data_IF_255292718005
#
_entry.id   IF_255292718005
#
_cell.length_a   1.000
_cell.length_b   1.000
_cell.length_c   1.000
_cell.angle_alpha   90.00
_cell.angle_beta   90.00
_cell.angle_gamma   90.00
#
_symmetry.space_group_name_H-M   'P 1'
#
loop_
_entity.id
_entity.type
_entity.pdbx_description
1 polymer ?
#
# COMPACT_ATOMS: atom_id res chain seq x y z
N UNK A 1 2.01 16.54 18.79
CA UNK A 1 1.74 15.73 20.16
C UNK A 1 0.82 14.22 19.65
N UNK A 2 0.98 13.61 19.81
CA UNK A 2 0.36 12.01 19.78
C UNK A 2 -0.28 11.85 20.96
N UNK A 3 -2.15 11.48 20.53
CA UNK A 3 -2.64 11.49 21.42
C UNK A 3 -2.95 10.00 22.39
N UNK A 4 -3.25 9.54 23.19
CA UNK A 4 -3.75 8.37 23.28
C UNK A 4 -5.10 7.49 23.28
N UNK A 5 -5.89 8.90 22.43
CA UNK A 5 -6.84 8.46 21.96
C UNK A 5 -7.31 8.10 20.40
N UNK A 6 -5.89 8.59 19.87
CA UNK A 6 -6.03 8.22 18.50
C UNK A 6 -4.79 7.64 17.77
N UNK A 7 -4.71 6.26 17.73
CA UNK A 7 -3.22 5.77 16.74
C UNK A 7 -3.00 7.01 15.95
N UNK A 8 -1.20 6.72 15.91
CA UNK A 8 -0.62 7.63 15.58
C UNK A 8 -0.42 7.76 13.75
N UNK A 9 -0.59 6.56 13.48
CA UNK A 9 -1.25 6.64 12.42
C UNK A 9 -1.69 7.45 11.40
N UNK A 10 -3.02 7.24 12.26
CA UNK A 10 -4.26 8.49 11.62
C UNK A 10 -3.95 9.69 12.08
N UNK A 11 -3.45 9.91 12.90
CA UNK A 11 -2.74 11.09 13.74
C UNK A 11 -2.17 11.79 12.18
N UNK A 12 -0.82 11.55 12.08
CA UNK A 12 -0.27 11.66 10.95
C UNK A 12 -0.65 11.89 9.31
N UNK A 13 -1.93 11.28 8.97
CA UNK A 13 -2.25 11.40 7.73
C UNK A 13 -3.61 12.17 7.79
N UNK A 14 -3.72 12.36 9.36
CA UNK A 14 -4.48 13.42 9.60
C UNK A 14 -5.04 14.72 8.57
N UNK A 15 -3.90 15.19 7.93
CA UNK A 15 -3.88 16.70 7.01
C UNK A 15 -3.89 16.05 5.69
N UNK A 16 -4.06 14.92 5.69
CA UNK A 16 -3.92 14.31 4.14
C UNK A 16 -4.93 14.01 3.57
N UNK A 17 -5.61 14.48 2.51
CA UNK A 17 -6.51 14.36 1.71
C UNK A 17 -6.57 13.69 0.29
N UNK A 18 -5.39 13.45 -0.06
CA UNK A 18 -5.02 12.54 -1.70
C UNK A 18 -4.07 11.08 -1.02
N UNK A 19 -4.08 10.60 -0.31
CA UNK A 19 -3.89 9.49 0.13
C UNK A 19 -3.56 7.87 -1.18
N UNK A 20 -2.12 7.66 -1.35
CA UNK A 20 -1.79 6.62 -2.17
C UNK A 20 -1.23 5.88 -1.16
N UNK A 21 -2.14 4.58 -0.91
CA UNK A 21 -1.99 3.53 -0.58
C UNK A 21 -1.46 2.13 -1.38
N UNK A 22 0.04 1.63 -1.35
CA UNK A 22 0.99 1.08 -2.77
C UNK A 22 1.54 -0.16 -1.57
N UNK A 23 1.22 -1.28 -2.70
CA UNK A 23 1.77 -2.73 -2.08
C UNK A 23 3.24 -2.35 -2.67
N UNK A 24 4.12 -2.79 -1.79
CA UNK A 24 5.83 -2.62 -1.46
C UNK A 24 6.36 -3.89 -1.78
N UNK A 25 6.31 -5.20 -1.66
CA UNK A 25 6.90 -6.33 -1.87
C UNK A 25 6.25 -6.77 -3.16
N UNK A 26 4.87 -6.41 -3.68
CA UNK A 26 4.27 -6.56 -4.71
C UNK A 26 3.27 -7.61 -4.74
N UNK A 27 2.96 -8.41 -5.92
CA UNK A 27 2.19 -9.26 -5.40
C UNK A 27 0.66 -8.79 -4.91
N UNK A 28 0.83 -9.61 -3.75
CA UNK A 28 -0.87 -9.23 -2.72
C UNK A 28 -0.85 -8.20 -1.73
N UNK A 29 0.65 -7.64 -1.79
CA UNK A 29 0.56 -6.51 -0.58
C UNK A 29 -0.41 -5.52 -0.95
N UNK A 30 -1.13 -4.87 -1.49
CA UNK A 30 -2.27 -3.89 -1.78
C UNK A 30 -3.07 -4.42 -1.46
N UNK A 31 -3.61 -5.61 -0.90
CA UNK A 31 -4.24 -6.43 -0.86
C UNK A 31 -4.68 -6.44 1.11
N UNK A 32 -3.39 -6.66 1.47
CA UNK A 32 -2.95 -6.07 2.99
C UNK A 32 -3.43 -4.60 3.64
N UNK A 33 -3.25 -3.68 2.74
CA UNK A 33 -3.28 -2.48 2.48
C UNK A 33 -4.97 -1.83 2.91
N UNK A 34 -6.11 -2.70 2.21
CA UNK A 34 -6.92 -2.44 2.31
C UNK A 34 -8.00 -2.58 3.35
N UNK A 35 -7.41 -3.21 4.30
CA UNK A 35 -8.38 -2.45 5.52
C UNK A 35 -7.61 -0.85 6.02
N UNK A 36 -7.06 -0.48 5.70
CA UNK A 36 -6.41 0.43 6.04
C UNK A 36 -6.64 1.70 5.23
N UNK A 37 -6.53 1.27 3.96
CA UNK A 37 -7.42 2.21 3.11
C UNK A 37 -9.04 2.58 3.20
N UNK A 38 -9.30 1.95 3.11
CA UNK A 38 -10.94 1.78 3.58
C UNK A 38 -11.41 2.65 4.82
N UNK A 39 -10.63 2.28 5.75
CA UNK A 39 -10.80 3.27 6.97
C UNK A 39 -10.31 4.80 6.85
N UNK A 40 -9.49 5.08 5.69
CA UNK A 40 -9.12 6.64 5.70
C UNK A 40 -9.94 7.36 4.87
N UNK A 41 -10.77 5.99 3.90
CA UNK A 41 -11.91 6.66 2.93
C UNK A 41 -13.11 7.60 3.66
N UNK A 42 -13.57 8.68 3.18
CA UNK A 42 -14.44 9.31 3.52
C UNK A 42 -14.83 11.31 3.29
N UNK A 43 -15.65 11.67 3.53
CA UNK A 43 -15.76 13.11 3.29
C UNK A 43 -14.59 14.08 3.36
N UNK A 44 -14.02 14.47 1.94
CA UNK A 44 -13.02 15.23 1.57
C UNK A 44 -11.44 14.40 1.84
N UNK A 45 -11.70 13.00 1.61
CA UNK A 45 -10.32 12.03 1.80
C UNK A 45 -10.57 11.26 0.72
N UNK A 46 -9.84 11.05 -0.21
CA UNK A 46 -9.70 10.12 -1.56
C UNK A 46 -8.37 9.18 -1.28
N UNK A 47 -8.46 8.26 -1.45
CA UNK A 47 -7.21 7.26 -1.21
C UNK A 47 -7.78 6.40 -2.58
N UNK A 48 -6.33 6.64 -3.02
CA UNK A 48 -5.96 5.72 -4.45
C UNK A 48 -4.75 4.42 -4.25
N UNK A 49 -5.08 3.44 -5.09
CA UNK A 49 -4.28 2.08 -5.09
C UNK A 49 -3.37 2.19 -5.59
N UNK A 50 -2.51 1.32 -5.36
CA UNK A 50 -1.47 0.85 -6.64
C UNK A 50 -0.53 -0.30 -5.99
N UNK A 51 0.43 -0.52 -6.77
CA UNK A 51 1.19 -2.53 -6.14
C UNK A 51 2.04 -2.46 -7.06
N UNK A 52 3.49 -2.91 -6.77
CA UNK A 52 4.52 -3.26 -7.24
C UNK A 52 3.95 -4.54 -7.98
N UNK A 53 4.12 -4.54 -9.16
CA UNK A 53 2.91 -5.99 -9.75
C UNK A 53 3.94 -6.93 -10.57
N UNK A 54 3.41 -8.11 -9.66
CA UNK A 54 3.77 -9.53 -10.26
C UNK A 54 3.16 -10.10 -11.48
N UNK A 55 2.43 -9.25 -11.79
CA UNK A 55 1.78 -9.48 -13.01
C UNK A 55 2.14 -9.03 -14.55
N UNK A 56 2.24 -10.09 -14.94
CA UNK A 56 3.05 -9.96 -16.76
C UNK A 56 2.60 -8.62 -17.71
N UNK A 57 2.71 -7.54 -17.09
CA UNK A 57 2.27 -6.47 -17.40
C UNK A 57 2.80 -6.04 -18.97
N UNK A 58 3.65 -6.55 -19.40
CA UNK A 58 3.70 -6.57 -21.00
C UNK A 58 2.89 -7.19 -22.01
N UNK A 59 2.09 -7.51 -21.38
CA UNK A 59 0.66 -7.94 -22.08
C UNK A 59 -0.39 -6.88 -21.91
N UNK A 60 -0.68 -5.88 -21.27
CA UNK A 60 -1.79 -5.12 -21.18
C UNK A 60 -1.61 -4.63 -22.58
N UNK A 61 -2.73 -3.49 -22.98
CA UNK A 61 -2.76 -2.52 -23.74
C UNK A 61 -2.10 -1.23 -23.47
N UNK A 62 -1.70 -0.92 -24.57
CA UNK A 62 -0.84 0.61 -24.93
C UNK A 62 -1.54 1.47 -24.12
N UNK A 63 -2.69 1.55 -23.99
CA UNK A 63 -3.99 2.80 -23.95
C UNK A 63 -3.81 2.42 -22.42
N UNK A 64 -3.41 1.07 -21.55
CA UNK A 64 -3.60 1.44 -20.76
C UNK A 64 -2.56 1.61 -19.25
N UNK A 65 -1.31 2.19 -19.87
CA UNK A 65 -0.19 2.61 -19.67
C UNK A 65 -0.43 4.50 -19.96
N UNK A 66 -0.39 4.76 -18.09
CA UNK A 66 0.24 6.35 -17.97
C UNK A 66 1.31 6.88 -18.66
N UNK A 67 2.40 6.00 -18.10
CA UNK A 67 4.01 6.41 -18.80
C UNK A 67 4.77 4.92 -18.58
N UNK A 68 5.97 5.00 -19.06
CA UNK A 68 6.91 3.85 -19.45
C UNK A 68 6.75 2.75 -18.10
N UNK A 69 6.43 3.26 -16.85
CA UNK A 69 6.53 2.41 -15.72
C UNK A 69 5.03 2.83 -14.65
N UNK A 70 4.01 2.91 -15.39
CA UNK A 70 2.78 3.48 -14.48
C UNK A 70 1.62 2.72 -15.75
N UNK A 71 1.15 1.89 -14.69
CA UNK A 71 -0.21 1.35 -15.88
C UNK A 71 -1.37 1.96 -14.67
N UNK A 72 -2.28 2.07 -15.36
CA UNK A 72 -3.89 2.09 -14.75
C UNK A 72 -4.32 1.24 -15.07
N UNK A 73 -4.64 0.59 -13.90
CA UNK A 73 -5.50 -1.24 -14.45
C UNK A 73 -6.68 -0.67 -13.57
N UNK A 74 -7.87 -1.54 -15.00
CA UNK A 74 -9.51 -0.97 -14.71
C UNK A 74 -10.10 -2.78 -14.48
N UNK A 75 -11.01 -2.63 -14.82
CA UNK A 75 -12.08 -3.87 -14.76
C UNK A 75 -11.66 -4.14 -15.70
N UNK A 76 -11.45 -4.07 -16.72
CA UNK A 76 -11.91 -4.71 -18.12
C UNK A 76 -9.91 -4.77 -18.73
N UNK A 77 -9.28 -3.64 -18.14
CA UNK A 77 -7.76 -3.54 -19.10
C UNK A 77 -7.64 -5.40 -18.50
N UNK A 78 -7.52 -5.85 -20.23
CA UNK A 78 -6.55 -6.86 -21.05
C UNK A 78 -5.10 -7.51 -20.42
N UNK A 79 -4.93 -9.17 -20.31
CA UNK A 79 -3.69 -9.35 -19.44
C UNK A 79 -4.13 -10.59 -19.03
N UNK A 80 -2.77 -11.40 -18.79
CA UNK A 80 -2.59 -12.68 -18.46
C UNK A 80 -3.91 -12.89 -16.95
N UNK A 81 -4.66 -13.90 -17.52
CA UNK A 81 -6.31 -14.44 -16.59
C UNK A 81 -5.65 -15.56 -15.41
N UNK A 82 -4.33 -16.02 -15.03
CA UNK A 82 -4.08 -16.86 -13.79
C UNK A 82 -3.55 -15.62 -12.54
N UNK A 83 -3.07 -14.85 -13.09
CA UNK A 83 -2.01 -13.59 -12.08
C UNK A 83 -2.70 -12.08 -12.41
N UNK A 84 -3.81 -11.86 -11.93
CA UNK A 84 -3.37 -10.57 -12.00
C UNK A 84 -4.63 -9.99 -10.99
N UNK A 85 -4.20 -9.84 -9.79
CA UNK A 85 -4.42 -9.27 -8.24
C UNK A 85 -4.63 -7.84 -8.62
N UNK A 86 -4.40 -6.85 -9.34
CA UNK A 86 -5.29 -5.54 -9.74
C UNK A 86 -6.41 -5.38 -10.23
N UNK A 87 -6.15 -6.29 -11.07
CA UNK A 87 -7.41 -6.34 -12.59
C UNK A 87 -8.58 -7.04 -11.51
N UNK A 88 -7.78 -7.73 -10.81
CA UNK A 88 -9.35 -8.59 -9.51
C UNK A 88 -10.02 -7.37 -8.32
N UNK A 89 -9.08 -6.94 -8.25
CA UNK A 89 -9.17 -6.01 -7.44
C UNK A 89 -9.84 -4.62 -7.59
N UNK A 90 -9.78 -4.41 -8.83
CA UNK A 90 -10.44 -3.36 -9.90
C UNK A 90 -11.85 -3.74 -9.86
N UNK A 91 -12.07 -4.89 -10.69
CA UNK A 91 -12.97 -5.19 -10.33
C UNK A 91 -13.93 -5.67 -9.14
N UNK A 92 -13.35 -5.69 -8.00
CA UNK A 92 -14.47 -6.13 -6.97
C UNK A 92 -14.47 -4.83 -6.24
N UNK A 93 -13.91 -3.63 -6.70
CA UNK A 93 -14.47 -2.16 -5.93
C UNK A 93 -15.41 -1.79 -7.00
N UNK A 94 -15.26 -1.86 -8.15
CA UNK A 94 -16.73 -1.37 -9.72
C UNK A 94 -17.65 -2.09 -8.72
N UNK A 95 -17.76 -3.87 -8.49
CA UNK A 95 -18.55 -4.34 -8.13
C UNK A 95 -19.07 -3.52 -6.31
N UNK A 96 -18.45 -2.81 -5.81
CA UNK A 96 -18.91 -1.92 -4.31
C UNK A 96 -19.40 -0.43 -5.09
N UNK A 97 -19.39 -0.23 -6.11
CA UNK A 97 -19.89 1.23 -6.64
C UNK A 97 -18.70 2.37 -6.46
N UNK A 98 -17.15 1.71 -6.25
CA UNK A 98 -16.11 2.72 -5.86
C UNK A 98 -14.76 3.21 -6.70
N UNK A 99 -14.03 3.80 -6.80
CA UNK A 99 -13.00 3.77 -7.91
C UNK A 99 -12.65 2.59 -7.99
N UNK A 100 -12.33 2.25 -8.83
CA UNK A 100 -12.09 0.89 -9.24
C UNK A 100 -10.79 0.91 -10.21
N UNK A 101 -9.84 2.09 -10.14
CA UNK A 101 -8.40 2.28 -10.69
C UNK A 101 -7.52 1.62 -9.65
N UNK A 102 -6.80 0.36 -10.32
CA UNK A 102 -5.55 0.05 -9.57
C UNK A 102 -4.33 0.65 -9.95
N UNK A 103 -3.66 1.49 -9.98
CA UNK A 103 -2.26 1.16 -10.33
C UNK A 103 -1.17 0.44 -10.22
N UNK A 104 -0.52 0.10 -11.12
CA UNK A 104 0.24 -0.98 -10.91
C UNK A 104 1.99 -0.58 -11.87
N UNK A 105 3.06 -1.25 -10.66
CA UNK A 105 4.14 -0.64 -11.20
C UNK A 105 4.71 -1.92 -11.58
N UNK A 106 5.65 -1.78 -12.89
CA UNK A 106 6.51 -3.08 -13.23
C UNK A 106 7.84 -2.96 -12.35
N UNK A 107 8.08 -4.61 -12.35
CA UNK A 107 9.38 -5.08 -11.71
C UNK A 107 10.35 -4.24 -12.38
N UNK A 108 11.00 -3.08 -11.50
CA UNK A 108 11.85 -2.10 -12.17
C UNK A 108 13.06 -1.84 -10.75
N UNK A 109 14.29 -1.30 -11.28
CA UNK A 109 15.37 -0.48 -10.27
C UNK A 109 14.36 0.22 -9.62
N UNK A 110 15.03 0.96 -8.48
CA UNK A 110 14.98 2.32 -7.88
C UNK A 110 14.36 3.37 -8.78
N UNK A 111 15.22 3.56 -9.62
CA UNK A 111 15.35 5.07 -10.28
C UNK A 111 14.04 5.24 -11.36
N UNK A 112 13.83 3.89 -12.29
CA UNK A 112 12.41 4.12 -12.82
C UNK A 112 11.33 3.58 -11.94
N UNK A 113 11.32 3.00 -11.12
CA UNK A 113 10.12 3.27 -10.37
C UNK A 113 9.55 4.59 -9.17
N UNK A 114 10.86 4.90 -8.68
CA UNK A 114 10.75 6.46 -8.12
C UNK A 114 10.02 7.79 -9.48
N UNK A 115 10.60 7.43 -10.44
CA UNK A 115 9.97 8.56 -11.78
C UNK A 115 8.41 7.83 -11.62
N UNK A 116 8.02 6.57 -12.14
CA UNK A 116 6.44 6.19 -11.75
C UNK A 116 5.93 6.94 -11.16
N UNK A 117 6.30 6.72 -9.26
CA UNK A 117 5.94 7.32 -8.08
C UNK A 117 5.98 8.76 -8.49
N UNK A 118 6.75 9.17 -8.60
CA UNK A 118 6.92 11.06 -9.25
C UNK A 118 5.55 11.42 -10.01
N UNK A 119 5.55 10.90 -11.10
CA UNK A 119 4.43 10.47 -12.03
C UNK A 119 2.67 10.42 -11.68
N UNK A 120 2.52 9.63 -10.65
CA UNK A 120 1.28 9.52 -10.06
C UNK A 120 1.23 10.32 -8.88
N UNK A 121 1.98 10.96 -8.23
CA UNK A 121 1.93 12.19 -7.22
C UNK A 121 1.53 13.23 -7.70
N UNK A 122 1.95 13.45 -8.93
CA UNK A 122 1.96 14.62 -9.49
C UNK A 122 0.77 14.84 -10.00
N UNK A 123 -0.05 13.54 -10.87
CA UNK A 123 -0.75 13.00 -11.72
C UNK A 123 -2.24 12.90 -11.18
N UNK A 124 -2.56 12.71 -9.82
CA UNK A 124 -3.16 12.35 -8.44
C UNK A 124 -2.94 13.57 -7.28
N UNK A 125 -2.13 14.72 -7.89
CA UNK A 125 -1.73 15.47 -6.59
C UNK A 125 -1.68 14.70 -5.07
N UNK A 126 -1.04 13.46 -5.05
CA UNK A 126 -1.34 12.97 -3.46
C UNK A 126 -0.52 13.34 -2.32
N UNK A 127 -0.60 13.85 -1.68
CA UNK A 127 -0.32 14.46 -0.51
C UNK A 127 0.54 13.68 0.87
N UNK A 128 0.15 12.14 0.46
CA UNK A 128 0.30 11.46 1.31
C UNK A 128 0.83 9.81 0.97
N UNK A 129 1.71 9.27 1.01
CA UNK A 129 1.56 8.02 0.72
C UNK A 129 2.24 6.91 1.50
N UNK A 130 1.14 5.98 1.42
CA UNK A 130 1.81 4.71 2.72
C UNK A 130 2.16 3.29 1.63
N UNK A 131 3.54 3.26 1.87
CA UNK A 131 3.75 2.21 1.55
C UNK A 131 3.32 0.91 2.48
N UNK A 132 2.73 -0.38 1.76
CA UNK A 132 2.07 -1.18 2.70
C UNK A 132 2.83 -2.68 2.28
N UNK A 133 3.15 -3.39 3.35
CA UNK A 133 4.16 -4.63 3.41
C UNK A 133 3.22 -5.73 4.04
N UNK A 134 2.77 -6.74 3.24
CA UNK A 134 2.14 -7.95 4.02
C UNK A 134 2.71 -8.36 5.12
N UNK A 135 3.68 -8.41 5.23
CA UNK A 135 4.70 -8.88 6.59
C UNK A 135 5.29 -8.22 7.10
N UNK A 136 6.93 -8.35 7.55
CA UNK A 136 7.90 -7.51 7.80
C UNK A 136 9.32 -7.47 7.31
N UNK A 137 9.35 -7.56 6.23
CA UNK A 137 11.10 -7.54 5.34
C UNK A 137 11.29 -6.68 4.97
N UNK A 138 10.57 -5.90 4.89
CA UNK A 138 10.33 -4.32 4.58
C UNK A 138 11.50 -3.43 6.08
N UNK A 139 11.68 -3.96 7.08
CA UNK A 139 12.36 -4.03 8.20
C UNK A 139 13.35 -4.04 8.30
N UNK A 140 13.99 -4.93 7.22
CA UNK A 140 15.29 -5.77 7.23
C UNK A 140 16.50 -4.97 6.61
N UNK A 141 17.57 -5.29 7.03
CA UNK A 141 18.83 -4.40 7.17
C UNK A 141 20.16 -4.68 6.02
N UNK A 142 19.55 -6.42 5.74
CA UNK A 142 20.48 -7.05 5.36
C UNK A 142 21.84 -8.11 6.19
N UNK A 143 22.12 -7.04 7.41
CA UNK A 143 23.12 -7.87 8.59
C UNK A 143 21.99 -9.25 9.58
N UNK A 144 21.18 -9.37 9.13
CA UNK A 144 20.36 -10.37 10.20
C UNK A 144 20.66 -11.48 9.60
N UNK A 145 20.21 -12.43 10.02
CA UNK A 145 20.37 -14.03 9.82
C UNK A 145 19.84 -14.36 8.50
N UNK A 146 18.61 -13.74 8.27
CA UNK A 146 17.80 -14.33 7.51
C UNK A 146 16.51 -13.24 7.13
N UNK A 147 16.71 -12.36 5.92
CA UNK A 147 16.15 -11.50 5.77
C UNK A 147 14.47 -11.20 4.67
N UNK A 148 14.16 -12.66 4.71
CA UNK A 148 13.29 -12.67 3.93
C UNK A 148 12.53 -11.98 2.24
N UNK A 149 11.89 -11.45 1.62
CA UNK A 149 11.91 -11.08 0.46
C UNK A 149 11.96 -9.84 -0.11
N UNK A 150 13.21 -9.31 0.73
CA UNK A 150 13.98 -7.69 0.66
C UNK A 150 13.94 -6.66 -0.51
N UNK A 151 14.29 -7.56 -1.77
CA UNK A 151 14.42 -6.88 -3.02
C UNK A 151 13.47 -5.94 -3.33
N UNK A 152 11.93 -6.56 -3.68
CA UNK A 152 10.96 -5.36 -3.73
C UNK A 152 10.59 -4.52 -2.73
N UNK A 153 10.57 -5.15 -1.32
CA UNK A 153 10.32 -4.13 -0.47
C UNK A 153 11.40 -2.85 -0.07
N UNK A 154 12.64 -3.41 -0.63
CA UNK A 154 13.66 -2.33 -0.59
C UNK A 154 13.74 -1.17 -1.75
N UNK A 155 12.87 -1.54 -2.70
CA UNK A 155 12.91 -1.38 -4.28
C UNK A 155 12.11 0.23 -4.07
N UNK A 156 10.93 -0.45 -3.63
CA UNK A 156 9.96 0.90 -3.30
C UNK A 156 10.06 1.40 -2.31
N UNK A 157 10.42 0.62 -0.84
CA UNK A 157 11.22 1.74 0.09
C UNK A 157 11.47 3.14 -0.48
N UNK A 158 13.69 2.43 -1.21
CA UNK A 158 14.03 3.42 -1.86
C UNK A 158 13.80 4.62 -2.91
N UNK A 159 12.62 3.84 -3.52
CA UNK A 159 12.24 5.07 -4.49
C UNK A 159 11.04 5.95 -3.86
N UNK A 160 10.27 4.93 -2.80
CA UNK A 160 9.08 6.51 -1.79
C UNK A 160 10.01 7.63 -1.30
N UNK A 161 11.17 7.16 -0.28
CA UNK A 161 12.13 7.65 0.12
C UNK A 161 12.92 9.29 -0.53
N UNK A 162 12.97 8.70 -1.83
CA UNK A 162 13.30 9.92 -2.94
C UNK A 162 12.54 10.52 -3.58
N UNK A 163 11.18 10.59 -3.32
CA UNK A 163 9.66 11.21 -3.40
C UNK A 163 9.51 12.53 -2.77
N UNK A 164 9.20 13.62 -3.25
CA UNK A 164 8.64 14.56 -2.58
C UNK A 164 7.16 14.71 -2.32
N UNK A 165 6.70 13.98 -1.27
CA UNK A 165 5.61 14.50 -0.80
C UNK A 165 5.49 14.59 0.79
N UNK A 166 4.42 15.68 1.10
CA UNK A 166 4.42 15.75 2.51
C UNK A 166 4.57 15.02 3.53
N UNK A 167 3.49 13.75 3.90
CA UNK A 167 3.52 12.46 4.33
C UNK A 167 4.27 11.17 3.78
N UNK A 168 5.20 10.86 4.23
CA UNK A 168 5.08 9.33 3.67
C UNK A 168 5.08 8.40 5.02
N UNK A 169 4.95 7.36 4.94
CA UNK A 169 4.62 6.02 5.95
C UNK A 169 4.65 4.49 5.22
N UNK A 170 5.59 3.66 5.83
CA UNK A 170 5.38 2.27 5.87
C UNK A 170 4.63 1.19 7.47
N UNK A 171 3.62 0.93 6.81
CA UNK A 171 3.25 0.01 7.51
C UNK A 171 2.84 -2.03 7.10
N UNK A 172 3.69 -2.33 7.92
CA UNK A 172 3.73 -3.88 7.99
C UNK A 172 2.32 -4.74 8.74
N UNK A 173 1.63 -5.39 7.62
CA UNK A 173 0.47 -5.72 8.00
C UNK A 173 0.02 -7.04 8.71
N UNK A 174 0.84 -7.98 8.64
CA UNK A 174 1.51 -9.30 9.07
C UNK A 174 2.62 -9.50 10.05
N UNK A 175 2.68 -9.19 11.16
CA UNK A 175 4.08 -9.31 12.64
C UNK A 175 3.91 -10.81 12.11
N UNK A 176 4.91 -11.78 11.49
CA UNK A 176 5.43 -12.62 11.66
C UNK A 176 4.96 -14.21 10.47
N UNK A 177 4.05 -13.11 9.33
CA UNK A 177 4.35 -13.99 8.23
C UNK A 177 5.21 -14.11 7.52
N UNK A 178 6.41 -13.54 7.72
CA UNK A 178 8.10 -13.77 7.18
C UNK A 178 8.52 -14.98 8.05
N UNK A 179 7.89 -15.25 8.71
CA UNK A 179 8.69 -16.56 9.83
C UNK A 179 8.43 -17.91 8.58
N UNK A 180 8.68 -17.72 7.97
CA UNK A 180 8.22 -18.49 6.88
C UNK A 180 9.71 -18.18 5.95
N UNK A 181 9.61 -17.45 5.81
CA UNK A 181 10.88 -17.33 4.34
C UNK A 181 12.10 -16.52 5.25
N UNK A 182 12.35 -17.23 6.97
CA UNK A 182 12.95 -16.89 7.61
C UNK A 182 13.64 -15.89 8.26
N UNK A 183 12.37 -14.65 7.92
CA UNK A 183 12.85 -13.53 8.72
C UNK A 183 12.46 -13.82 10.77
N UNK A 184 13.81 -13.58 11.18
CA UNK A 184 13.30 -13.75 12.89
C UNK A 184 12.68 -12.35 13.56
N UNK A 185 12.24 -12.81 13.85
CA UNK A 185 11.44 -11.68 15.66
C UNK A 185 12.11 -11.42 15.82
N UNK A 186 12.83 -11.72 16.48
CA UNK A 186 13.88 -10.94 17.72
C UNK A 186 14.33 -9.79 16.84
N UNK A 187 15.17 -9.99 15.32
CA UNK A 187 15.55 -8.40 14.33
C UNK A 187 14.57 -7.97 13.71
N UNK A 188 13.61 -8.55 13.86
CA UNK A 188 12.46 -7.60 13.33
C UNK A 188 12.24 -6.05 14.49
N UNK A 189 12.01 -6.50 15.83
CA UNK A 189 11.94 -5.96 17.36
C UNK A 189 13.12 -5.29 17.06
N UNK A 190 14.49 -5.78 17.28
CA UNK A 190 15.58 -4.91 17.52
C UNK A 190 15.41 -3.72 16.50
N UNK A 191 14.90 -4.25 14.75
CA UNK A 191 14.74 -2.84 14.16
C UNK A 191 13.52 -2.08 14.25
N UNK A 192 12.69 -2.27 15.11
CA UNK A 192 11.81 -1.68 15.10
C UNK A 192 12.29 -0.49 16.41
N UNK A 193 12.87 -1.62 17.34
CA UNK A 193 13.52 -0.28 18.90
C UNK A 193 14.44 0.50 18.20
N UNK A 194 15.24 0.51 17.25
CA UNK A 194 16.08 1.09 16.24
C UNK A 194 15.32 2.21 15.84
N UNK A 195 14.12 2.10 15.26
CA UNK A 195 13.30 2.95 15.12
C UNK A 195 12.68 4.14 15.75
N UNK A 196 12.53 3.44 16.88
CA UNK A 196 12.00 4.19 17.97
C UNK A 196 12.42 5.22 18.58
N UNK A 197 13.81 4.75 18.87
CA UNK A 197 15.00 5.52 19.77
C UNK A 197 15.12 6.39 18.46
N UNK A 198 14.63 6.39 17.29
CA UNK A 198 14.88 7.64 16.34
C UNK A 198 13.64 8.73 16.15
N UNK A 199 12.89 7.93 17.06
CA UNK A 199 11.28 8.47 16.73
C UNK A 199 10.58 8.16 15.64
N UNK A 200 11.21 7.51 14.87
CA UNK A 200 10.76 6.95 13.42
C UNK A 200 9.48 5.79 13.40
N UNK A 201 9.57 5.07 14.49
CA UNK A 201 8.41 4.34 15.04
C UNK A 201 7.05 5.06 15.40
N UNK A 202 5.57 5.11 15.02
CA UNK A 202 4.97 6.12 15.02
C UNK A 202 3.84 5.00 16.13
N UNK A 203 4.22 3.79 16.08
CA UNK A 203 3.39 2.74 17.13
C UNK A 203 2.63 1.44 16.25
N UNK A 204 2.32 0.76 17.09
CA UNK A 204 1.43 -0.43 16.07
C UNK A 204 0.33 0.14 16.34
N UNK A 205 -1.12 -0.77 15.84
CA UNK A 205 -2.16 -0.47 15.74
C UNK A 205 -3.21 -1.73 15.41
N UNK A 206 -4.31 -2.22 15.51
CA UNK A 206 -5.20 -3.88 15.72
C UNK A 206 -6.13 -3.10 14.35
N UNK A 207 -6.57 -3.60 13.28
CA UNK A 207 -7.70 -3.37 12.32
C UNK A 207 -8.46 -4.86 12.88
N UNK A 208 -9.41 -4.88 13.79
CA UNK A 208 -10.29 -5.54 14.40
C UNK A 208 -11.52 -6.08 13.51
N UNK A 209 -11.89 -4.00 13.78
CA UNK A 209 -13.12 -3.92 14.20
C UNK A 209 -13.45 -3.13 13.25
N UNK A 210 -13.06 -2.69 12.09
CA UNK A 210 -13.60 -1.69 10.79
C UNK A 210 -14.72 -2.70 9.80
N UNK A 211 -14.04 -3.77 9.29
CA UNK A 211 -15.29 -4.15 8.78
C UNK A 211 -16.01 -4.63 8.88
N UNK A 212 -17.03 -4.53 10.46
CA UNK A 212 -18.52 -4.69 10.65
C UNK A 212 -19.31 -3.14 10.74
N UNK A 213 -18.35 -2.40 11.08
CA UNK A 213 -19.29 -0.91 11.20
C UNK A 213 -19.83 -0.67 9.44
N UNK A 214 -18.63 -0.45 8.52
CA UNK A 214 -18.85 -0.54 6.97
C UNK A 214 -20.05 -1.24 6.32
N UNK A 215 -20.44 -2.34 6.94
CA UNK A 215 -21.30 -3.43 6.36
C UNK A 215 -23.10 -2.90 7.31
N UNK A 216 -22.67 -2.75 8.11
CA UNK A 216 -23.56 -2.38 9.38
C UNK A 216 -23.83 -0.90 8.46
N UNK A 217 -23.09 0.16 8.17
CA UNK A 217 -23.53 1.51 7.67
C UNK A 217 -23.65 1.34 6.06
N UNK A 218 -23.34 0.42 5.12
CA UNK A 218 -23.83 0.12 4.08
C UNK A 218 -25.09 -0.55 4.11
N UNK A 219 -25.65 -1.37 4.62
CA UNK A 219 -27.04 -1.89 5.55
C UNK A 219 -28.09 -1.04 5.56
N UNK A 220 -28.05 -0.02 6.10
CA UNK A 220 -28.28 1.25 6.65
C UNK A 220 -29.04 2.32 5.75
N UNK A 221 -27.78 2.03 4.72
CA UNK A 221 -28.00 3.14 3.40
C UNK A 221 -29.33 2.42 2.27
N UNK A 222 -29.30 0.90 2.62
CA UNK A 222 -30.37 0.11 1.28
C UNK A 222 -31.33 -0.06 1.71
N UNK A 223 -31.95 0.54 2.58
CA UNK A 223 -33.70 0.42 2.70
C UNK A 223 -34.36 1.83 2.01
N UNK A 224 -35.09 1.87 1.57
CA UNK A 224 -35.86 3.27 1.06
C UNK A 224 -36.76 3.46 2.36
N UNK A 225 -36.91 4.96 2.44
CA UNK A 225 -37.98 5.16 2.40
C UNK A 225 -39.09 5.18 2.10
#
# INVERSE_FOLDING_TARGET
MTSLHEPSLFGALRGSDRILAAGAGGGFDVYAGLPLAFALMGPGKSVHLANLSFSTLDLIDVDDWCEPNLAAITPVTRGHDRYFPERTLARRLEAQGMDSTVYAFPRTGVRPLREAYRELVRRLDIDAVVLVDGGTDILMRGNESGVGTPEEDMTSLAAVAGVEVPVRLVTCAGFGIDAYHGVCHAHVRENLAALDRDGAYPGALTVIEWFRQDVERRARRSIPH
#
